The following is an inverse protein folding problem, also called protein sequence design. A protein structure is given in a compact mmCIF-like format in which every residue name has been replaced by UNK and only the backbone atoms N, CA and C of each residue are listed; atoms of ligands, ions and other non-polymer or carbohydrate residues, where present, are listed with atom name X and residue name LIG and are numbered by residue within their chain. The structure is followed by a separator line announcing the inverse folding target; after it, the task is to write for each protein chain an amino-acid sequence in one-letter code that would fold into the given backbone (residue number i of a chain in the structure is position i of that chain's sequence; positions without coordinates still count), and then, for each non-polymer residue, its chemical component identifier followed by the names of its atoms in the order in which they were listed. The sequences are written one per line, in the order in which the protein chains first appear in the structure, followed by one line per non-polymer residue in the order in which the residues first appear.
data_IF_745755972019
#
_entry.id   IF_745755972019
#
_cell.length_a   1.000
_cell.length_b   1.000
_cell.length_c   1.000
_cell.angle_alpha   90.00
_cell.angle_beta   90.00
_cell.angle_gamma   90.00
#
_symmetry.space_group_name_H-M   'P 1'
#
loop_
_entity.id
_entity.type
_entity.pdbx_description
1 polymer ?
#
# COMPACT_ATOMS: atom_id res chain seq x y z
N UNK A 1 12.40 -5.35 -48.36
CA UNK A 1 12.23 -4.56 -47.05
C UNK A 1 11.17 -4.46 -46.04
N UNK A 2 9.83 -4.28 -46.61
CA UNK A 2 8.73 -4.10 -45.62
C UNK A 2 8.47 -5.54 -44.49
N UNK A 3 8.80 -6.38 -44.68
CA UNK A 3 7.91 -7.58 -43.73
C UNK A 3 9.57 -7.47 -42.34
N UNK A 4 11.01 -6.85 -42.81
CA UNK A 4 11.87 -6.99 -41.73
C UNK A 4 11.51 -5.95 -41.05
N UNK A 5 11.77 -4.67 -41.46
CA UNK A 5 11.21 -3.73 -40.79
C UNK A 5 10.24 -3.84 -39.66
N UNK A 6 8.79 -5.04 -39.97
CA UNK A 6 8.03 -5.22 -39.70
C UNK A 6 8.48 -6.20 -38.17
N UNK A 7 9.25 -6.77 -38.76
CA UNK A 7 9.81 -7.79 -37.37
C UNK A 7 10.85 -7.00 -36.25
N UNK A 8 11.58 -5.81 -36.83
CA UNK A 8 12.54 -5.47 -36.48
C UNK A 8 11.25 -4.28 -35.07
N UNK A 9 10.47 -3.84 -35.37
CA UNK A 9 9.27 -3.36 -34.90
C UNK A 9 8.35 -4.08 -34.09
N UNK A 10 8.32 -5.27 -34.00
CA UNK A 10 7.64 -6.03 -32.91
C UNK A 10 8.40 -6.20 -31.90
N UNK A 11 9.91 -6.73 -32.33
CA UNK A 11 10.98 -7.10 -31.07
C UNK A 11 11.27 -5.99 -29.92
N UNK A 12 10.83 -4.53 -30.68
CA UNK A 12 11.40 -3.60 -29.98
C UNK A 12 10.22 -3.14 -29.16
N UNK A 13 8.86 -3.70 -29.74
CA UNK A 13 7.69 -3.36 -29.18
C UNK A 13 7.29 -4.44 -27.58
N UNK A 14 8.12 -5.50 -27.89
CA UNK A 14 8.15 -7.04 -26.96
C UNK A 14 9.09 -6.15 -26.00
N UNK A 15 10.33 -6.09 -25.95
CA UNK A 15 11.34 -5.44 -25.11
C UNK A 15 10.56 -4.23 -24.19
N UNK A 16 10.50 -3.30 -25.02
CA UNK A 16 9.82 -2.37 -24.13
C UNK A 16 7.98 -2.96 -23.46
N UNK A 17 7.20 -3.93 -23.95
CA UNK A 17 6.39 -4.64 -22.63
C UNK A 17 6.96 -4.94 -21.70
N UNK A 18 7.78 -5.77 -21.75
CA UNK A 18 8.96 -6.66 -20.70
C UNK A 18 9.66 -5.72 -20.09
N UNK A 19 10.25 -4.66 -20.33
CA UNK A 19 10.29 -3.55 -19.44
C UNK A 19 9.05 -2.98 -19.07
N UNK A 20 8.21 -2.37 -19.33
CA UNK A 20 7.03 -1.86 -19.05
C UNK A 20 6.86 -3.02 -17.53
N UNK A 21 6.58 -4.19 -17.92
CA UNK A 21 6.18 -5.25 -16.71
C UNK A 21 6.77 -5.49 -15.93
N UNK A 22 7.86 -5.50 -15.83
CA UNK A 22 8.73 -5.48 -14.68
C UNK A 22 8.32 -4.16 -13.73
N UNK A 23 9.07 -2.92 -14.29
CA UNK A 23 8.91 -1.57 -14.07
C UNK A 23 7.58 -1.86 -12.53
N UNK A 24 6.41 -2.19 -13.26
CA UNK A 24 4.91 -2.40 -13.22
C UNK A 24 5.43 -3.27 -11.57
N UNK A 25 5.75 -4.48 -11.83
CA UNK A 25 5.91 -4.96 -10.87
C UNK A 25 6.90 -4.96 -9.28
N UNK A 26 7.94 -4.38 -9.71
CA UNK A 26 8.52 -4.09 -8.93
C UNK A 26 8.07 -2.62 -8.31
N UNK A 27 7.22 -1.96 -8.69
CA UNK A 27 6.39 -0.63 -8.10
C UNK A 27 5.58 -1.28 -7.16
N UNK A 28 4.63 -2.33 -7.52
CA UNK A 28 3.81 -3.46 -6.84
C UNK A 28 4.40 -3.77 -5.42
N UNK A 29 5.73 -4.35 -6.04
CA UNK A 29 6.51 -4.94 -4.62
C UNK A 29 6.79 -3.48 -3.77
N UNK A 30 7.69 -2.69 -4.01
CA UNK A 30 7.90 -1.72 -2.80
C UNK A 30 6.68 -0.92 -2.19
N UNK A 31 5.45 -0.97 -3.19
CA UNK A 31 3.87 -0.57 -2.51
C UNK A 31 3.64 -1.62 -1.39
N UNK A 32 3.78 -2.56 -1.36
CA UNK A 32 3.19 -3.71 -0.55
C UNK A 32 4.13 -4.02 0.62
N UNK A 33 5.40 -3.48 0.33
CA UNK A 33 6.27 -3.88 1.25
C UNK A 33 6.24 -2.73 3.23
N UNK A 34 5.80 -1.35 2.13
CA UNK A 34 5.47 -0.20 2.78
C UNK A 34 4.28 -0.18 3.44
N UNK A 35 3.29 -1.11 3.03
CA UNK A 35 1.81 -1.28 3.90
C UNK A 35 2.57 -2.43 5.13
N UNK A 36 2.88 -3.53 4.51
CA UNK A 36 2.60 -4.64 5.60
C UNK A 36 4.11 -3.94 6.72
N UNK A 37 5.01 -3.20 6.56
CA UNK A 37 5.80 -2.46 7.08
C UNK A 37 4.90 -1.93 7.99
N UNK A 38 4.23 -1.04 7.93
CA UNK A 38 3.79 -0.08 8.31
C UNK A 38 2.60 -0.66 9.48
N UNK A 39 2.01 -1.87 8.90
CA UNK A 39 1.25 -2.24 9.65
C UNK A 39 1.57 -2.89 11.06
N UNK A 40 2.91 -3.62 10.99
CA UNK A 40 3.54 -4.63 11.47
C UNK A 40 4.08 -3.13 12.84
N UNK A 41 4.60 -2.30 12.30
CA UNK A 41 5.04 -1.27 13.27
C UNK A 41 3.68 -0.78 14.66
N UNK A 42 2.54 -1.27 14.20
CA UNK A 42 1.37 -0.91 14.95
C UNK A 42 0.85 -1.81 15.68
N UNK A 43 1.87 -2.06 16.95
CA UNK A 43 1.99 -2.80 18.29
C UNK A 43 0.78 -2.38 19.45
N UNK A 44 0.02 -2.80 20.21
CA UNK A 44 -0.81 -2.25 21.07
C UNK A 44 0.18 -1.73 22.31
N UNK A 45 -0.39 -0.39 22.64
CA UNK A 45 0.36 0.42 23.57
C UNK A 45 0.89 2.05 22.78
N UNK A 46 0.55 2.01 21.18
CA UNK A 46 0.97 3.47 20.83
C UNK A 46 -0.20 4.17 20.54
N UNK A 47 -0.12 5.35 20.96
CA UNK A 47 -1.46 6.46 20.79
C UNK A 47 -1.48 6.50 19.28
N UNK A 48 -2.95 6.96 18.84
CA UNK A 48 -3.19 7.43 17.95
C UNK A 48 -3.19 8.33 17.34
N UNK A 49 -2.45 9.60 17.90
CA UNK A 49 -1.91 10.83 17.56
C UNK A 49 -0.49 9.98 17.07
N UNK A 50 0.46 8.70 16.92
CA UNK A 50 1.63 8.66 16.48
C UNK A 50 1.22 7.74 15.35
N UNK A 51 0.52 6.99 15.25
CA UNK A 51 -0.17 6.20 14.34
C UNK A 51 -0.25 7.54 12.97
N UNK A 52 -1.33 8.02 13.15
CA UNK A 52 -1.92 9.35 12.02
C UNK A 52 -0.21 10.08 11.80
N UNK A 53 0.35 10.00 12.80
CA UNK A 53 2.22 10.94 12.40
C UNK A 53 2.81 10.03 11.50
N UNK A 54 2.67 9.03 11.80
CA UNK A 54 3.32 8.26 10.92
C UNK A 54 2.43 7.86 9.40
N UNK A 55 1.41 7.67 9.28
CA UNK A 55 0.78 7.34 8.44
C UNK A 55 0.64 8.89 7.71
N UNK A 56 0.88 10.14 7.99
CA UNK A 56 0.98 11.23 7.41
C UNK A 56 2.27 11.27 6.84
N UNK A 57 3.09 11.00 6.86
CA UNK A 57 5.10 10.38 6.41
C UNK A 57 5.05 9.60 4.86
N UNK A 58 3.71 8.89 4.85
CA UNK A 58 3.54 7.74 3.87
C UNK A 58 3.65 8.46 2.66
N UNK A 59 3.93 8.25 1.61
CA UNK A 59 3.30 9.12 0.46
C UNK A 59 2.13 8.09 -0.53
N UNK A 60 2.51 7.27 -0.52
CA UNK A 60 2.14 5.91 -1.40
C UNK A 60 0.58 5.44 -0.73
N UNK A 61 0.74 5.81 0.51
CA UNK A 61 -0.66 4.93 1.72
C UNK A 61 -1.92 6.44 1.63
N UNK A 62 -3.18 5.89 1.51
CA UNK A 62 -4.29 6.23 2.01
C UNK A 62 -4.70 6.23 3.05
N UNK A 63 -5.10 6.67 3.86
CA UNK A 63 -6.14 6.67 5.28
C UNK A 63 -7.25 7.11 4.90
N UNK A 64 -8.12 6.10 6.24
CA UNK A 64 -9.21 6.78 6.73
C UNK A 64 -9.39 6.58 8.19
N UNK A 65 -10.24 7.73 8.73
CA UNK A 65 -10.76 6.59 10.43
C UNK A 65 -12.01 6.70 10.38
N UNK A 66 -12.53 5.46 10.96
CA UNK A 66 -13.74 5.05 11.60
C UNK A 66 -14.13 5.01 12.38
N UNK A 67 -15.02 5.74 13.33
CA UNK A 67 -15.63 5.66 14.39
C UNK A 67 -16.08 3.98 14.79
N UNK A 68 -16.10 3.64 15.67
CA UNK A 68 -17.00 2.08 16.09
C UNK A 68 -17.47 2.36 17.27
N UNK A 69 -18.11 1.46 17.98
CA UNK A 69 -18.63 1.59 19.16
C UNK A 69 -18.24 1.26 20.71
N UNK A 70 -17.02 0.81 20.43
CA UNK A 70 -15.93 0.37 21.52
C UNK A 70 -14.53 1.45 21.16
N UNK A 71 -14.77 2.84 20.35
CA UNK A 71 -13.67 4.01 20.49
C UNK A 71 -13.22 3.95 18.69
N UNK A 72 -11.92 4.38 17.53
CA UNK A 72 -12.44 4.37 16.76
C UNK A 72 -11.29 3.41 16.01
N UNK A 73 -11.30 2.83 14.67
CA UNK A 73 -10.35 2.45 14.08
C UNK A 73 -10.00 2.74 12.66
N UNK A 74 -8.64 3.21 12.54
CA UNK A 74 -8.00 3.57 11.07
C UNK A 74 -7.54 2.55 9.77
N UNK A 75 -8.36 2.86 8.68
CA UNK A 75 -7.96 2.03 7.87
C UNK A 75 -6.80 2.74 6.69
N UNK A 76 -6.02 1.78 6.32
CA UNK A 76 -4.55 2.12 5.82
C UNK A 76 -4.75 1.45 4.68
N UNK A 77 -4.53 1.98 3.43
CA UNK A 77 -4.94 1.33 1.92
C UNK A 77 -3.46 2.07 1.24
N UNK A 78 -3.06 1.41 0.32
CA UNK A 78 -2.10 1.78 -0.67
C UNK A 78 -2.79 1.80 -2.17
N UNK A 79 -3.44 2.78 -2.37
CA UNK A 79 -3.82 2.71 -3.69
C UNK A 79 -3.18 1.66 -4.91
N UNK A 80 -1.94 1.90 -5.16
CA UNK A 80 -1.06 0.89 -5.90
C UNK A 80 -1.53 -0.68 -5.24
N UNK A 81 -2.22 -1.20 -4.51
CA UNK A 81 -2.32 -2.31 -4.66
C UNK A 81 -4.00 -2.86 -4.96
N UNK A 82 -4.37 -1.33 -5.52
CA UNK A 82 -5.95 -1.46 -5.83
C UNK A 82 -7.00 -2.13 -4.77
N UNK A 83 -6.80 -1.85 -3.29
CA UNK A 83 -7.91 -2.27 -2.43
C UNK A 83 -7.64 -3.75 -2.12
N UNK A 84 -6.61 -4.26 -2.53
CA UNK A 84 -6.34 -5.63 -2.28
C UNK A 84 -5.66 -6.41 -0.90
N UNK A 85 -5.15 -4.90 -0.27
CA UNK A 85 -4.34 -5.08 1.01
C UNK A 85 -4.66 -3.76 1.62
N UNK A 86 -4.97 -4.08 2.95
CA UNK A 86 -5.66 -3.06 3.83
C UNK A 86 -4.89 -3.10 5.12
N UNK A 87 -4.79 -2.22 5.99
CA UNK A 87 -3.95 -2.49 7.11
C UNK A 87 -5.20 -2.05 8.09
N UNK A 88 -6.10 -2.47 9.19
CA UNK A 88 -6.53 -2.05 9.70
C UNK A 88 -6.12 -1.70 11.11
N UNK A 89 -6.07 -0.94 11.94
CA UNK A 89 -6.04 -0.46 12.88
C UNK A 89 -6.94 -0.17 14.24
N UNK A 90 -7.14 -0.93 14.99
CA UNK A 90 -8.29 -0.17 16.16
C UNK A 90 -8.10 0.21 17.24
N UNK A 91 -8.41 1.26 17.82
CA UNK A 91 -8.23 1.57 18.70
C UNK A 91 -9.09 1.49 19.93
N UNK A 92 -9.06 1.76 21.39
CA UNK A 92 -9.23 1.87 22.55
C UNK A 92 -10.35 3.34 22.53
N UNK A 93 -11.34 3.41 23.87
CA UNK A 93 -11.65 4.29 23.59
C UNK A 93 -11.02 5.76 24.76
N UNK A 94 -9.33 5.08 24.89
CA UNK A 94 -8.17 6.07 25.07
C UNK A 94 -7.42 6.76 23.97
N UNK A 95 -8.02 6.76 23.22
CA UNK A 95 -7.07 6.36 21.63
C UNK A 95 -5.67 5.60 21.63
N UNK A 96 -5.63 4.42 21.99
CA UNK A 96 -4.05 3.75 22.03
C UNK A 96 -4.41 2.50 21.43
N UNK A 97 -4.17 2.46 20.43
CA UNK A 97 -3.59 1.35 19.65
C UNK A 97 -4.60 -0.30 20.64
N UNK A 98 -5.66 -1.03 19.95
CA UNK A 98 -5.72 -2.16 20.71
C UNK A 98 -5.43 -3.30 20.04
N UNK A 99 -5.38 -2.82 18.36
CA UNK A 99 -4.87 -4.53 17.56
C UNK A 99 -4.36 -3.57 16.40
N UNK A 100 -3.33 -4.58 15.06
CA UNK A 100 -3.64 -3.96 14.18
C UNK A 100 -3.49 -5.34 13.18
N UNK A 101 -4.15 -5.09 12.26
CA UNK A 101 -4.56 -6.53 11.26
C UNK A 101 -4.30 -6.06 10.02
N UNK A 102 -3.83 -6.95 9.11
CA UNK A 102 -3.65 -6.83 7.68
C UNK A 102 -5.03 -7.48 6.95
N UNK A 103 -5.67 -6.75 6.38
CA UNK A 103 -6.78 -7.72 5.40
C UNK A 103 -6.74 -7.61 4.12
#
# INVERSE_FOLDING_TARGET
MHAMKRSILADIAAIAAIAALIAVTFYWIEARREVIVLCDNFYPGISKANVERQLNTAELLTWHTEFVANGSKIEASSPLHFGIMQCTISFNKQDIVWSATLD
#
